data_IF_203335924552
#
_entry.id   IF_203335924552
#
_cell.length_a   1.000
_cell.length_b   1.000
_cell.length_c   1.000
_cell.angle_alpha   90.00
_cell.angle_beta   90.00
_cell.angle_gamma   90.00
#
_symmetry.space_group_name_H-M   'P 1'
#
loop_
_entity.id
_entity.type
_entity.pdbx_description
1 polymer ?
#
# COMPACT_ATOMS: atom_id res chain seq x y z
N UNK A 1 -16.92 88.81 -68.76
CA UNK A 1 -17.58 89.68 -67.99
C UNK A 1 -16.65 90.33 -66.59
N UNK A 2 -16.06 91.50 -66.63
CA UNK A 2 -16.58 92.96 -66.64
C UNK A 2 -16.62 93.64 -65.58
N UNK A 3 -15.31 93.71 -64.68
CA UNK A 3 -15.18 94.25 -63.84
C UNK A 3 -15.60 95.82 -64.22
N UNK A 4 -16.14 96.22 -63.78
CA UNK A 4 -16.80 98.15 -63.64
C UNK A 4 -16.08 99.21 -62.77
N UNK A 5 -15.10 98.75 -62.30
CA UNK A 5 -14.73 99.66 -61.42
C UNK A 5 -12.73 98.89 -61.03
N UNK A 6 -12.00 100.19 -60.95
CA UNK A 6 -10.41 100.08 -60.70
C UNK A 6 -10.11 99.05 -59.56
N UNK A 7 -9.82 97.59 -59.39
CA UNK A 7 -9.43 97.36 -58.67
C UNK A 7 -8.13 97.97 -57.76
N UNK A 8 -7.80 97.87 -56.26
CA UNK A 8 -6.84 98.62 -55.55
C UNK A 8 -6.01 97.69 -56.09
N UNK A 9 -4.62 98.16 -55.81
CA UNK A 9 -3.29 97.19 -56.17
C UNK A 9 -3.09 95.92 -55.80
N UNK A 10 -3.75 95.70 -54.06
CA UNK A 10 -3.32 94.25 -53.44
C UNK A 10 -4.52 93.76 -53.61
N UNK A 11 -6.13 93.68 -54.45
CA UNK A 11 -6.84 93.13 -55.20
C UNK A 11 -6.44 92.79 -56.75
N UNK A 12 -5.52 93.80 -56.86
CA UNK A 12 -5.27 92.98 -58.42
C UNK A 12 -4.33 91.95 -58.14
N UNK A 13 -2.91 91.93 -57.63
CA UNK A 13 -1.83 91.39 -57.26
C UNK A 13 -2.60 90.13 -56.58
N UNK A 14 -3.81 89.90 -55.42
CA UNK A 14 -4.45 88.73 -55.62
C UNK A 14 -5.36 87.86 -56.38
N UNK A 15 -5.56 88.55 -57.52
CA UNK A 15 -6.41 88.24 -58.75
C UNK A 15 -5.39 87.57 -59.62
N UNK A 16 -3.84 88.00 -59.81
CA UNK A 16 -2.51 87.78 -60.47
C UNK A 16 -2.36 86.73 -59.90
N UNK A 17 -2.68 86.28 -58.41
CA UNK A 17 -1.83 85.17 -57.84
C UNK A 17 -2.48 84.09 -58.08
N UNK A 18 -4.46 84.26 -58.06
CA UNK A 18 -5.04 83.17 -58.50
C UNK A 18 -4.95 82.87 -60.10
N UNK A 19 -5.18 84.02 -60.91
CA UNK A 19 -5.01 83.49 -62.37
C UNK A 19 -3.57 82.90 -62.53
N UNK A 20 -2.32 83.08 -62.12
CA UNK A 20 -0.91 82.40 -61.79
C UNK A 20 -1.28 80.92 -61.58
N UNK A 21 -1.56 80.88 -60.27
CA UNK A 21 -2.33 79.81 -59.84
C UNK A 21 -3.09 78.77 -60.43
N UNK A 22 -4.23 79.46 -61.43
CA UNK A 22 -5.04 78.69 -62.25
C UNK A 22 -3.65 78.21 -63.68
N UNK A 23 -3.43 79.05 -63.79
CA UNK A 23 -2.53 79.42 -65.26
C UNK A 23 -1.06 77.78 -64.53
N UNK A 24 -0.59 78.01 -63.94
CA UNK A 24 0.24 76.74 -63.19
C UNK A 24 -0.37 75.63 -63.23
N UNK A 25 -1.58 75.47 -63.04
CA UNK A 25 -2.47 74.03 -62.51
C UNK A 25 -2.64 74.05 -64.25
N UNK A 26 -3.02 74.37 -64.84
CA UNK A 26 -3.34 74.08 -66.25
C UNK A 26 -2.30 73.48 -67.09
N UNK A 27 -0.87 74.16 -67.22
CA UNK A 27 0.46 74.11 -67.63
C UNK A 27 0.66 72.35 -67.26
N UNK A 28 0.47 72.16 -65.41
CA UNK A 28 0.63 70.71 -65.24
C UNK A 28 -0.17 70.03 -65.80
N UNK A 29 -1.54 70.25 -65.96
CA UNK A 29 -2.67 69.50 -66.37
C UNK A 29 -2.03 69.10 -68.42
N UNK A 30 -1.22 70.01 -68.78
CA UNK A 30 -0.88 70.24 -70.18
C UNK A 30 0.60 69.31 -70.16
N UNK A 31 0.85 69.32 -69.56
CA UNK A 31 2.20 68.70 -69.15
C UNK A 31 2.09 66.49 -69.20
N UNK A 32 1.22 66.73 -68.44
CA UNK A 32 0.61 65.23 -67.72
C UNK A 32 0.07 64.92 -69.36
N UNK A 33 -0.85 65.79 -69.47
CA UNK A 33 -1.40 64.84 -71.24
C UNK A 33 -0.13 64.99 -72.17
N UNK A 34 0.47 65.88 -72.53
CA UNK A 34 1.42 65.64 -73.57
C UNK A 34 2.58 64.08 -72.73
N UNK A 35 2.92 64.04 -71.40
CA UNK A 35 3.28 62.59 -71.27
C UNK A 35 2.62 61.65 -71.29
N UNK A 36 1.30 61.51 -71.24
CA UNK A 36 0.26 60.28 -72.01
C UNK A 36 -0.15 60.42 -73.44
N UNK A 37 0.29 61.48 -74.03
CA UNK A 37 0.19 61.53 -75.66
C UNK A 37 1.65 60.38 -76.23
N UNK A 38 2.97 61.03 -75.37
CA UNK A 38 3.90 60.79 -75.51
C UNK A 38 3.80 59.31 -75.47
N UNK A 39 3.02 58.85 -74.36
CA UNK A 39 3.52 57.35 -74.08
C UNK A 39 2.29 56.55 -74.79
N UNK A 40 1.94 57.10 -75.44
CA UNK A 40 0.87 56.77 -76.34
C UNK A 40 0.83 56.22 -77.66
N UNK A 41 1.62 57.08 -78.15
CA UNK A 41 2.46 57.32 -79.66
C UNK A 41 4.05 56.03 -78.90
N UNK A 42 4.39 56.09 -77.75
CA UNK A 42 5.29 55.28 -78.04
C UNK A 42 4.73 53.68 -77.95
N UNK A 43 3.50 53.39 -77.10
CA UNK A 43 3.16 52.06 -77.33
C UNK A 43 2.28 51.52 -78.68
N UNK A 44 2.41 52.43 -79.95
CA UNK A 44 1.77 52.61 -80.63
C UNK A 44 2.78 52.47 -81.66
N UNK A 45 3.66 52.76 -82.20
CA UNK A 45 4.91 52.52 -82.75
C UNK A 45 5.82 51.27 -82.77
N UNK A 46 5.45 50.78 -81.10
CA UNK A 46 6.17 49.44 -80.70
C UNK A 46 5.24 48.74 -81.34
N UNK A 47 3.96 48.85 -81.03
CA UNK A 47 2.82 47.67 -81.69
C UNK A 47 3.12 47.76 -83.50
N UNK A 48 3.61 48.83 -83.90
CA UNK A 48 3.37 48.99 -85.46
C UNK A 48 5.08 47.93 -85.78
N UNK A 49 6.10 48.34 -84.92
CA UNK A 49 7.51 47.37 -85.23
C UNK A 49 7.48 46.23 -84.97
N UNK A 50 6.31 46.06 -84.02
CA UNK A 50 6.10 44.35 -83.96
C UNK A 50 5.19 43.98 -85.20
N UNK A 51 4.44 44.75 -86.06
CA UNK A 51 3.50 43.97 -86.77
C UNK A 51 4.77 43.95 -87.97
N UNK A 52 5.53 45.31 -88.21
CA UNK A 52 6.38 44.90 -89.73
C UNK A 52 7.42 44.14 -89.48
N UNK A 53 8.19 43.39 -88.26
CA UNK A 53 8.27 42.26 -88.02
C UNK A 53 7.63 40.91 -88.70
N UNK A 54 6.51 40.97 -88.07
CA UNK A 54 5.72 39.35 -87.98
C UNK A 54 5.41 39.92 -90.16
N UNK A 55 5.43 40.45 -90.91
CA UNK A 55 5.17 40.77 -92.29
C UNK A 55 6.22 41.52 -92.81
N UNK A 56 7.39 40.91 -93.17
CA UNK A 56 8.47 42.08 -94.04
C UNK A 56 7.25 42.07 -95.31
N UNK A 57 7.24 41.19 -96.44
CA UNK A 57 6.57 41.39 -97.45
C UNK A 57 5.21 42.20 -97.54
N UNK A 58 4.52 42.97 -96.52
CA UNK A 58 3.72 44.00 -96.74
C UNK A 58 3.63 45.54 -96.94
N UNK A 59 5.29 45.85 -96.97
CA UNK A 59 6.33 46.61 -96.73
C UNK A 59 5.77 47.91 -98.40
N UNK A 60 5.63 46.99 -99.04
CA UNK A 60 6.32 47.42 -100.66
C UNK A 60 4.83 47.94 -101.40
N UNK A 61 3.97 48.09 -100.23
CA UNK A 61 2.61 48.87 -101.54
C UNK A 61 1.56 48.87 -101.26
N UNK A 62 1.03 49.90 -100.16
CA UNK A 62 -0.43 50.31 -99.90
C UNK A 62 -0.52 51.25 -99.09
N UNK A 63 -1.20 52.17 -99.64
CA UNK A 63 -1.69 54.11 -99.46
C UNK A 63 -1.82 54.10 -97.88
N UNK A 64 -1.63 55.07 -97.43
CA UNK A 64 -1.19 55.67 -95.87
C UNK A 64 -2.51 55.40 -95.30
N UNK A 65 -3.59 54.59 -95.29
CA UNK A 65 -4.61 54.12 -95.01
C UNK A 65 -4.32 52.59 -94.28
N UNK A 66 -3.63 51.49 -95.27
CA UNK A 66 -3.68 50.19 -95.04
C UNK A 66 -3.46 50.08 -94.03
N UNK A 67 -2.27 50.56 -93.23
CA UNK A 67 -1.52 50.08 -91.95
C UNK A 67 -2.13 50.62 -90.58
N UNK A 68 -2.95 51.81 -90.56
CA UNK A 68 -3.46 51.90 -89.39
C UNK A 68 -4.99 51.22 -89.87
N UNK A 69 -5.81 50.89 -90.55
CA UNK A 69 -6.33 49.68 -90.17
C UNK A 69 -6.10 48.10 -89.72
N UNK A 70 -5.15 48.00 -90.04
CA UNK A 70 -3.66 46.32 -89.48
C UNK A 70 -3.24 47.03 -88.41
N UNK A 71 -3.02 47.79 -87.82
CA UNK A 71 -2.68 48.40 -86.72
C UNK A 71 -4.11 48.06 -85.88
N UNK A 72 -5.65 48.62 -86.23
CA UNK A 72 -6.72 48.59 -85.30
C UNK A 72 -6.68 46.94 -85.05
N UNK A 73 -6.89 46.09 -86.32
CA UNK A 73 -7.42 44.70 -86.04
C UNK A 73 -6.14 44.09 -85.04
N UNK A 74 -5.05 44.44 -84.99
CA UNK A 74 -4.10 43.69 -83.84
C UNK A 74 -4.07 44.57 -82.32
N UNK A 75 -5.16 45.53 -82.32
CA UNK A 75 -5.23 45.88 -81.34
C UNK A 75 -6.25 45.53 -80.49
N UNK A 76 -7.37 45.18 -81.36
CA UNK A 76 -8.89 44.38 -81.28
C UNK A 76 -8.80 43.25 -81.06
N UNK A 77 -7.86 42.25 -81.70
CA UNK A 77 -7.38 41.04 -81.33
C UNK A 77 -7.13 40.63 -79.98
N UNK A 78 -5.87 42.10 -79.66
CA UNK A 78 -4.98 41.72 -78.09
C UNK A 78 -6.34 42.30 -76.95
N UNK A 79 -7.01 42.80 -77.42
CA UNK A 79 -8.37 43.71 -76.66
C UNK A 79 -8.93 42.39 -76.54
N UNK A 80 -9.50 41.78 -77.51
CA UNK A 80 -10.20 40.33 -77.35
C UNK A 80 -9.55 39.08 -76.41
N UNK A 81 -8.18 38.92 -76.72
CA UNK A 81 -7.76 37.85 -75.91
C UNK A 81 -7.26 38.70 -74.47
N UNK A 82 -7.05 39.70 -74.03
CA UNK A 82 -7.45 40.66 -72.97
C UNK A 82 -8.73 40.17 -72.28
N UNK A 83 -9.88 40.14 -72.89
CA UNK A 83 -11.12 40.16 -72.18
C UNK A 83 -11.34 38.65 -71.74
N UNK A 84 -10.52 37.85 -72.68
CA UNK A 84 -11.09 36.30 -72.55
C UNK A 84 -10.40 35.71 -71.66
N UNK A 85 -8.61 36.10 -71.43
CA UNK A 85 -8.27 35.88 -70.47
C UNK A 85 -8.41 36.48 -68.54
N UNK A 86 -9.38 37.82 -68.60
CA UNK A 86 -9.97 38.55 -67.42
C UNK A 86 -10.67 37.43 -67.32
N UNK A 87 -12.01 37.37 -67.96
CA UNK A 87 -12.95 36.05 -68.31
C UNK A 87 -12.40 34.69 -67.34
N UNK A 88 -11.37 34.00 -67.64
CA UNK A 88 -11.29 33.19 -67.39
C UNK A 88 -10.18 33.32 -66.25
N UNK A 89 -9.75 33.66 -65.76
CA UNK A 89 -9.01 34.28 -64.29
C UNK A 89 -10.08 34.86 -63.24
N UNK A 90 -11.44 35.45 -63.39
CA UNK A 90 -12.10 35.79 -62.91
C UNK A 90 -13.20 34.31 -62.61
N UNK A 91 -13.23 33.37 -63.63
CA UNK A 91 -14.13 32.31 -63.23
C UNK A 91 -13.22 31.53 -62.29
N UNK A 92 -12.00 31.24 -62.08
CA UNK A 92 -10.85 30.18 -61.51
C UNK A 92 -11.12 31.29 -59.81
N UNK A 93 -11.16 32.90 -59.90
CA UNK A 93 -10.94 33.18 -59.33
C UNK A 93 -12.40 33.19 -57.90
N UNK A 94 -13.38 32.96 -58.68
CA UNK A 94 -14.66 32.30 -58.31
C UNK A 94 -14.83 30.90 -58.14
N UNK A 95 -14.27 30.12 -58.45
CA UNK A 95 -14.14 28.81 -58.01
C UNK A 95 -13.38 28.66 -56.67
N UNK A 96 -12.20 29.42 -56.62
CA UNK A 96 -11.56 29.27 -55.45
C UNK A 96 -11.85 29.82 -54.11
N UNK A 97 -12.15 30.81 -54.28
CA UNK A 97 -13.63 31.59 -53.17
C UNK A 97 -14.95 30.98 -52.44
N UNK A 98 -15.54 30.36 -53.82
CA UNK A 98 -16.44 29.11 -53.12
C UNK A 98 -15.83 28.29 -52.70
N UNK A 99 -14.43 27.48 -53.27
CA UNK A 99 -13.77 26.41 -52.22
C UNK A 99 -13.18 26.81 -50.71
N UNK A 100 -12.93 27.54 -50.81
CA UNK A 100 -12.63 28.75 -49.06
C UNK A 100 -13.49 28.69 -48.52
N UNK A 101 -14.62 29.24 -48.88
CA UNK A 101 -16.40 29.36 -47.97
C UNK A 101 -16.28 27.95 -47.70
N UNK A 102 -16.33 27.06 -48.44
CA UNK A 102 -16.76 25.49 -48.19
C UNK A 102 -15.92 24.52 -46.98
N UNK A 103 -14.47 25.08 -46.96
CA UNK A 103 -13.58 24.67 -46.42
C UNK A 103 -13.57 24.84 -44.86
N UNK A 104 -13.98 26.94 -45.12
CA UNK A 104 -14.33 27.12 -43.97
C UNK A 104 -15.48 27.00 -42.93
N UNK A 105 -16.52 26.52 -44.06
CA UNK A 105 -17.60 25.89 -43.11
C UNK A 105 -17.00 24.15 -42.32
N UNK A 106 -16.48 23.57 -43.11
CA UNK A 106 -15.83 22.18 -42.57
C UNK A 106 -15.15 22.38 -41.95
N UNK A 107 -13.96 23.19 -41.42
CA UNK A 107 -13.20 23.82 -40.05
C UNK A 107 -14.24 24.28 -38.93
N UNK A 108 -15.11 25.04 -39.42
CA UNK A 108 -16.07 25.41 -38.23
C UNK A 108 -16.68 24.64 -37.46
N UNK A 109 -17.31 23.90 -38.43
CA UNK A 109 -17.67 21.99 -38.21
C UNK A 109 -17.01 21.38 -37.31
N UNK A 110 -15.89 20.87 -37.69
CA UNK A 110 -14.65 20.28 -36.51
C UNK A 110 -14.00 21.05 -35.26
N UNK A 111 -13.61 22.39 -36.09
CA UNK A 111 -13.73 22.81 -34.55
C UNK A 111 -14.77 23.04 -33.15
N UNK A 112 -15.87 22.75 -33.59
CA UNK A 112 -17.18 22.69 -33.11
C UNK A 112 -17.08 21.34 -32.11
N UNK A 113 -16.57 20.37 -33.16
CA UNK A 113 -17.02 18.69 -32.42
C UNK A 113 -15.59 19.02 -31.89
N UNK A 114 -14.47 19.15 -31.78
CA UNK A 114 -13.36 19.03 -31.18
C UNK A 114 -13.49 20.04 -29.66
N UNK A 115 -14.45 20.99 -30.13
CA UNK A 115 -14.61 21.37 -28.26
C UNK A 115 -15.69 20.50 -27.41
N UNK A 116 -16.35 20.30 -28.20
CA UNK A 116 -17.27 18.88 -27.37
C UNK A 116 -16.37 18.04 -26.86
N UNK A 117 -15.78 17.22 -27.68
CA UNK A 117 -14.96 16.02 -27.47
C UNK A 117 -14.01 16.88 -26.25
N UNK A 118 -13.03 17.96 -26.24
CA UNK A 118 -12.83 18.12 -25.14
C UNK A 118 -13.20 18.38 -23.74
N UNK A 119 -14.54 18.54 -23.54
CA UNK A 119 -15.40 18.95 -22.71
C UNK A 119 -15.85 17.55 -22.45
N UNK A 120 -15.85 16.13 -22.72
CA UNK A 120 -16.23 14.87 -22.61
C UNK A 120 -15.01 14.24 -22.08
N UNK A 121 -13.82 14.54 -22.77
CA UNK A 121 -12.50 14.42 -22.07
C UNK A 121 -12.10 14.84 -21.19
N UNK A 122 -12.07 16.52 -20.44
CA UNK A 122 -12.15 16.50 -19.31
C UNK A 122 -13.58 16.04 -18.15
N UNK A 123 -14.15 15.48 -18.55
CA UNK A 123 -15.27 15.13 -17.58
C UNK A 123 -14.27 13.64 -16.90
N UNK A 124 -14.18 13.00 -17.99
CA UNK A 124 -14.05 10.94 -18.29
C UNK A 124 -12.55 10.99 -17.24
N UNK A 125 -11.49 12.15 -16.96
CA UNK A 125 -10.30 12.65 -16.73
C UNK A 125 -10.85 12.91 -14.77
N UNK A 126 -11.90 13.57 -15.13
CA UNK A 126 -12.50 13.89 -13.50
C UNK A 126 -13.01 12.28 -12.99
N UNK A 127 -13.71 11.97 -13.63
CA UNK A 127 -14.34 10.36 -13.04
C UNK A 127 -13.15 9.68 -12.94
N UNK A 128 -12.01 9.33 -13.65
CA UNK A 128 -10.82 8.25 -13.99
C UNK A 128 -9.95 8.73 -11.99
N UNK A 129 -10.18 10.47 -12.06
CA UNK A 129 -9.28 10.70 -10.82
C UNK A 129 -9.69 10.19 -9.62
N UNK A 130 -11.56 10.23 -9.85
CA UNK A 130 -11.90 10.08 -8.26
C UNK A 130 -11.81 8.20 -8.18
N UNK A 131 -12.11 7.83 -9.09
CA UNK A 131 -11.73 6.09 -9.10
C UNK A 131 -11.06 5.92 -8.57
N UNK A 132 -9.42 6.57 -9.29
CA UNK A 132 -7.99 6.15 -8.82
C UNK A 132 -8.17 6.47 -7.23
N UNK A 133 -8.25 7.73 -6.66
CA UNK A 133 -8.21 7.99 -5.41
C UNK A 133 -9.40 6.82 -4.22
N UNK A 134 -10.71 6.49 -5.08
CA UNK A 134 -11.27 5.36 -4.24
C UNK A 134 -10.83 3.81 -4.23
N UNK A 135 -10.18 3.69 -5.64
CA UNK A 135 -9.57 2.07 -5.14
C UNK A 135 -8.07 2.75 -3.97
N UNK A 136 -7.50 3.62 -4.25
CA UNK A 136 -6.33 3.72 -3.36
C UNK A 136 -7.08 3.69 -1.78
N UNK A 137 -7.68 4.38 -1.63
CA UNK A 137 -8.27 4.28 -0.47
C UNK A 137 -9.26 2.92 0.35
N UNK A 138 -9.44 1.87 -0.95
CA UNK A 138 -9.77 0.68 -0.53
C UNK A 138 -8.70 -0.10 -0.57
N UNK A 139 -7.47 -0.03 -0.99
CA UNK A 139 -6.42 -0.80 -0.96
C UNK A 139 -5.64 -0.49 0.23
N UNK A 140 -5.59 1.02 1.09
CA UNK A 140 -4.98 0.92 2.13
C UNK A 140 -5.87 0.31 3.21
N UNK A 141 -7.22 0.01 2.88
CA UNK A 141 -8.11 -0.13 3.80
C UNK A 141 -8.09 -1.78 4.05
N UNK A 142 -7.44 -2.92 3.03
CA UNK A 142 -7.09 -3.66 2.56
C UNK A 142 -6.30 -4.23 3.63
N UNK A 143 -5.22 -3.52 3.35
CA UNK A 143 -4.11 -3.51 3.87
C UNK A 143 -3.32 -3.33 5.29
N UNK A 144 -4.26 -2.47 5.49
CA UNK A 144 -4.58 -2.05 7.11
C UNK A 144 -5.25 -3.64 8.05
N UNK A 145 -5.98 -3.89 7.17
CA UNK A 145 -7.14 -5.47 7.30
C UNK A 145 -5.98 -6.41 7.70
N UNK A 146 -5.36 -6.47 6.93
CA UNK A 146 -4.17 -7.95 6.39
C UNK A 146 -3.38 -7.54 7.74
N UNK A 147 -2.68 -6.48 7.77
CA UNK A 147 -1.53 -6.08 8.74
C UNK A 147 -2.22 -6.80 10.17
N UNK A 148 -3.75 -6.09 10.73
CA UNK A 148 -4.17 -6.76 12.00
C UNK A 148 -4.48 -8.35 11.93
N UNK A 149 -5.10 -8.29 11.00
CA UNK A 149 -5.10 -10.20 10.84
C UNK A 149 -4.17 -10.96 11.71
N UNK A 150 -2.62 -10.78 10.45
CA UNK A 150 -1.55 -11.27 11.05
C UNK A 150 -0.62 -10.73 12.10
N UNK A 151 -1.21 -9.38 13.15
CA UNK A 151 -0.94 -9.83 14.61
C UNK A 151 -1.67 -10.63 15.29
N UNK A 152 -3.12 -10.26 14.95
CA UNK A 152 -3.99 -11.21 16.28
C UNK A 152 -3.58 -12.76 15.27
N UNK A 153 -2.98 -13.45 14.23
CA UNK A 153 -2.57 -14.68 14.34
C UNK A 153 -1.70 -14.92 14.88
N UNK A 154 -0.57 -13.76 15.21
CA UNK A 154 1.15 -14.32 15.84
C UNK A 154 0.30 -14.30 17.58
N UNK A 155 -0.13 -13.55 18.11
CA UNK A 155 -0.66 -13.06 19.41
C UNK A 155 -1.51 -14.17 19.60
N UNK A 156 -2.35 -14.88 19.05
CA UNK A 156 -2.80 -16.14 19.21
C UNK A 156 -2.11 -17.37 19.23
N UNK A 157 -1.08 -17.48 17.94
CA UNK A 157 0.30 -18.49 18.55
C UNK A 157 0.98 -18.53 19.42
N UNK A 158 1.11 -16.79 20.22
CA UNK A 158 1.86 -16.82 21.51
C UNK A 158 1.07 -17.17 22.71
N UNK A 159 0.06 -17.15 22.70
CA UNK A 159 -0.95 -17.57 23.46
C UNK A 159 -1.66 -18.85 23.64
N UNK A 160 -1.58 -19.49 22.14
CA UNK A 160 -1.19 -20.91 22.27
C UNK A 160 -0.26 -21.66 22.85
N UNK A 161 0.63 -21.41 22.75
CA UNK A 161 1.70 -21.78 23.26
C UNK A 161 2.46 -21.18 24.57
N UNK A 162 1.60 -20.51 25.04
CA UNK A 162 1.75 -19.60 26.84
C UNK A 162 0.76 -21.05 27.50
N UNK A 163 1.22 -21.82 27.86
CA UNK A 163 0.64 -22.68 28.59
C UNK A 163 1.10 -21.93 30.24
N UNK A 164 0.17 -21.65 31.01
CA UNK A 164 0.09 -21.01 32.37
C UNK A 164 0.66 -22.15 33.34
N UNK A 165 0.50 -23.14 33.24
CA UNK A 165 1.31 -24.34 34.43
C UNK A 165 2.30 -24.37 34.29
N UNK A 166 3.33 -24.63 32.92
CA UNK A 166 4.15 -24.36 32.71
C UNK A 166 5.11 -23.27 33.34
N UNK A 167 4.45 -21.90 33.18
CA UNK A 167 5.18 -20.84 33.83
C UNK A 167 5.08 -20.64 35.13
N UNK A 168 4.05 -21.37 35.56
CA UNK A 168 4.16 -21.23 36.99
C UNK A 168 4.68 -22.23 37.83
N UNK A 169 4.64 -23.48 37.37
CA UNK A 169 5.82 -24.59 37.73
C UNK A 169 6.57 -25.30 36.67
N UNK A 170 7.50 -24.29 36.38
CA UNK A 170 8.51 -24.42 35.54
C UNK A 170 9.57 -25.77 35.71
N UNK A 171 9.19 -27.17 35.81
CA UNK A 171 9.91 -28.09 36.01
C UNK A 171 11.02 -28.42 35.00
N UNK A 172 12.49 -28.95 35.19
CA UNK A 172 13.13 -28.51 34.73
C UNK A 172 14.55 -29.62 35.38
N UNK A 173 16.00 -29.26 34.71
CA UNK A 173 16.76 -30.43 35.34
C UNK A 173 17.83 -29.71 35.14
N UNK A 174 18.87 -29.55 36.29
CA UNK A 174 20.46 -29.12 36.40
C UNK A 174 21.36 -29.53 37.28
N UNK A 175 21.93 -30.19 36.75
CA UNK A 175 23.35 -30.56 37.34
C UNK A 175 23.01 -32.38 38.03
N UNK A 176 22.02 -32.74 37.32
CA UNK A 176 21.73 -34.33 37.88
C UNK A 176 20.54 -34.35 39.09
N UNK A 177 20.10 -32.50 39.16
CA UNK A 177 18.52 -32.98 40.02
C UNK A 177 17.63 -32.50 39.27
N UNK A 178 16.59 -33.28 39.50
CA UNK A 178 14.92 -32.39 39.33
C UNK A 178 14.80 -30.83 39.88
N UNK A 179 14.61 -30.07 39.19
CA UNK A 179 14.27 -28.59 39.53
C UNK A 179 12.61 -28.21 38.73
N UNK A 180 12.22 -27.86 40.44
CA UNK A 180 10.99 -26.67 40.20
C UNK A 180 11.07 -25.46 40.79
N UNK A 181 10.80 -24.39 39.88
CA UNK A 181 10.78 -22.98 39.67
C UNK A 181 12.29 -22.83 40.37
N UNK A 182 13.21 -23.80 39.89
CA UNK A 182 14.75 -23.58 40.37
C UNK A 182 15.21 -23.81 41.40
N UNK A 183 13.88 -24.81 42.44
CA UNK A 183 14.85 -25.46 43.72
C UNK A 183 14.75 -27.07 43.01
N UNK A 184 15.72 -26.76 43.55
CA UNK A 184 16.75 -28.78 43.46
C UNK A 184 15.72 -29.81 44.49
N UNK A 185 15.60 -30.46 44.20
CA UNK A 185 15.21 -31.65 44.48
C UNK A 185 15.88 -33.03 44.79
N UNK A 186 16.42 -33.31 45.81
CA UNK A 186 17.53 -34.29 45.95
C UNK A 186 18.70 -33.71 46.57
N UNK A 187 19.46 -34.61 46.77
CA UNK A 187 20.88 -34.65 47.32
C UNK A 187 21.97 -35.45 47.03
N UNK A 188 23.38 -35.40 46.27
CA UNK A 188 24.27 -35.76 45.66
C UNK A 188 25.67 -35.57 46.62
N UNK A 189 26.43 -37.00 46.73
CA UNK A 189 27.44 -36.76 46.89
C UNK A 189 28.58 -36.17 46.50
N UNK A 190 28.75 -34.69 46.83
CA UNK A 190 29.32 -33.52 46.86
C UNK A 190 28.94 -32.52 46.58
N UNK A 191 27.43 -32.37 46.62
CA UNK A 191 26.56 -31.52 46.32
C UNK A 191 25.45 -31.19 47.15
N UNK A 192 25.67 -31.15 48.25
CA UNK A 192 24.33 -30.81 49.71
C UNK A 192 23.40 -30.03 49.20
N UNK A 193 22.05 -30.25 48.87
CA UNK A 193 21.57 -29.24 48.91
C UNK A 193 21.06 -29.18 50.41
N UNK A 194 20.37 -28.03 50.65
CA UNK A 194 19.49 -27.64 52.24
C UNK A 194 18.21 -28.53 52.37
N UNK A 195 17.73 -28.60 53.72
CA UNK A 195 16.76 -29.00 53.63
C UNK A 195 15.02 -28.43 53.06
N UNK A 196 15.70 -27.09 53.67
CA UNK A 196 15.06 -25.38 53.53
C UNK A 196 14.05 -25.53 51.89
N UNK A 197 15.07 -26.05 50.85
CA UNK A 197 15.20 -26.02 49.52
C UNK A 197 14.79 -26.75 49.25
N UNK A 198 15.03 -28.00 49.81
CA UNK A 198 13.96 -29.21 49.24
C UNK A 198 13.03 -29.55 49.29
N UNK A 199 12.41 -28.94 50.66
CA UNK A 199 10.80 -29.21 51.79
C UNK A 199 10.24 -27.54 50.50
N UNK A 200 10.66 -26.17 50.09
CA UNK A 200 10.13 -25.66 49.46
C UNK A 200 9.66 -26.55 47.95
N UNK A 201 10.73 -27.23 47.40
CA UNK A 201 10.26 -28.22 46.33
C UNK A 201 9.08 -28.52 46.23
N UNK A 202 9.24 -29.55 47.51
CA UNK A 202 8.14 -30.42 47.72
C UNK A 202 6.84 -29.89 47.92
N UNK A 203 7.03 -28.82 48.43
CA UNK A 203 5.62 -27.50 48.24
C UNK A 203 5.22 -27.47 46.99
N UNK A 204 6.47 -26.51 45.98
CA UNK A 204 5.52 -26.87 45.01
C UNK A 204 5.11 -28.06 44.27
N UNK A 205 5.81 -28.90 44.58
CA UNK A 205 5.00 -30.18 43.59
C UNK A 205 3.66 -30.49 44.61
N UNK A 206 3.43 -30.92 45.68
CA UNK A 206 2.38 -30.74 46.51
C UNK A 206 1.17 -30.01 46.19
N UNK A 207 1.44 -28.88 45.71
CA UNK A 207 0.91 -27.48 45.08
C UNK A 207 0.24 -28.03 43.66
N UNK A 208 1.41 -28.32 42.52
CA UNK A 208 0.74 -28.85 41.21
C UNK A 208 0.61 -29.74 41.46
N UNK A 209 0.27 -30.88 41.93
CA UNK A 209 -0.41 -31.90 42.10
C UNK A 209 -2.06 -31.41 42.15
N UNK A 210 -2.16 -30.64 43.35
CA UNK A 210 -3.30 -30.33 44.16
C UNK A 210 -3.93 -29.80 42.69
N UNK A 211 -3.01 -28.69 41.94
CA UNK A 211 -3.65 -28.36 41.18
C UNK A 211 -4.14 -28.45 39.57
N UNK A 212 -3.36 -29.66 39.55
CA UNK A 212 -3.58 -30.40 38.42
C UNK A 212 -5.08 -31.15 38.94
N UNK A 213 -5.35 -32.04 39.71
CA UNK A 213 -6.06 -32.43 40.02
C UNK A 213 -7.67 -32.11 40.34
N UNK A 214 -7.61 -30.48 40.47
CA UNK A 214 -8.37 -29.41 40.75
C UNK A 214 -8.91 -29.08 39.43
N UNK A 215 -8.14 -29.24 38.39
CA UNK A 215 -8.65 -28.71 37.09
C UNK A 215 -8.96 -30.11 36.43
N UNK A 216 -8.85 -31.45 36.57
CA UNK A 216 -9.48 -32.29 36.45
C UNK A 216 -10.65 -32.92 36.75
N UNK A 217 -11.25 -31.96 37.91
CA UNK A 217 -12.35 -32.58 38.38
C UNK A 217 -11.73 -33.45 39.68
N UNK A 218 -10.42 -33.72 39.63
CA UNK A 218 -10.40 -34.79 41.14
C UNK A 218 -10.19 -34.24 42.14
N UNK A 219 -11.36 -34.42 42.83
CA UNK A 219 -11.04 -33.59 44.37
C UNK A 219 -11.11 -34.78 45.38
N UNK A 220 -11.53 -36.30 45.50
CA UNK A 220 -10.56 -37.25 46.20
C UNK A 220 -9.65 -38.35 46.17
N UNK A 221 -8.68 -38.45 46.69
CA UNK A 221 -7.85 -39.05 46.44
C UNK A 221 -8.45 -40.55 47.41
N UNK A 222 -7.84 -41.58 47.03
CA UNK A 222 -8.88 -42.37 48.19
C UNK A 222 -7.37 -42.61 49.36
N UNK A 223 -7.68 -42.20 50.36
CA UNK A 223 -6.98 -42.64 51.48
C UNK A 223 -6.40 -40.90 51.95
N UNK A 224 -6.49 -40.49 51.47
CA UNK A 224 -5.19 -39.22 51.16
C UNK A 224 -6.44 -38.02 50.85
N UNK A 225 -5.43 -37.08 51.62
CA UNK A 225 -5.93 -35.37 51.66
C UNK A 225 -4.48 -34.44 51.32
N UNK A 226 -4.81 -33.85 49.81
CA UNK A 226 -3.56 -32.94 50.00
C UNK A 226 -3.84 -31.63 50.62
N UNK A 227 -2.60 -30.75 51.28
CA UNK A 227 -3.21 -29.32 52.16
C UNK A 227 -1.72 -28.95 51.48
N UNK A 228 -1.32 -28.32 50.61
CA UNK A 228 -0.42 -27.69 50.16
C UNK A 228 -0.25 -26.24 51.48
N UNK A 229 1.13 -26.48 51.62
CA UNK A 229 1.38 -24.71 52.44
C UNK A 229 2.76 -24.88 52.32
N UNK A 230 2.86 -24.25 51.30
CA UNK A 230 4.30 -23.70 51.00
C UNK A 230 5.79 -25.01 51.55
N UNK A 231 6.49 -24.46 52.09
CA UNK A 231 7.41 -25.40 52.86
C UNK A 231 6.97 -26.75 53.53
N UNK A 232 5.99 -25.96 54.20
CA UNK A 232 5.30 -26.85 55.32
C UNK A 232 4.28 -27.81 54.50
N UNK A 233 4.01 -27.97 53.41
CA UNK A 233 2.81 -29.33 52.48
C UNK A 233 2.86 -30.27 53.40
N UNK A 234 1.82 -30.94 53.59
CA UNK A 234 1.16 -31.93 54.32
C UNK A 234 0.29 -32.99 53.68
N UNK A 235 0.20 -34.14 53.30
CA UNK A 235 -0.27 -35.43 52.99
C UNK A 235 -1.21 -36.22 54.12
N UNK A 236 -2.51 -36.01 54.31
CA UNK A 236 -3.39 -36.43 55.64
C UNK A 236 -3.33 -37.58 55.29
N UNK A 237 -3.30 -38.95 55.70
CA UNK A 237 -3.87 -40.32 55.96
C UNK A 237 -5.83 -40.58 56.45
N UNK A 238 -6.79 -40.39 55.77
CA UNK A 238 -7.85 -40.46 55.78
C UNK A 238 -7.78 -42.36 55.93
N UNK A 239 -7.66 -42.77 57.42
CA UNK A 239 -8.63 -43.74 57.75
C UNK A 239 -9.59 -44.21 57.92
N UNK A 240 -10.30 -44.93 57.00
CA UNK A 240 -11.57 -45.41 57.56
C UNK A 240 -11.66 -46.82 58.56
N UNK A 241 -11.82 -45.91 59.82
CA UNK A 241 -12.25 -46.66 60.81
C UNK A 241 -13.91 -47.60 60.91
N UNK A 242 -13.55 -48.59 60.70
CA UNK A 242 -15.02 -49.44 60.59
C UNK A 242 -15.57 -49.57 61.74
N UNK A 243 -15.52 -49.18 62.62
CA UNK A 243 -15.97 -48.96 64.18
C UNK A 243 -16.74 -48.02 64.22
N UNK A 244 -16.55 -46.74 63.59
CA UNK A 244 -16.88 -44.88 64.07
C UNK A 244 -16.75 -44.50 63.08
N UNK A 245 -18.26 -44.81 62.56
CA UNK A 245 -18.36 -43.57 60.91
C UNK A 245 -18.21 -42.25 60.89
N UNK A 246 -18.09 -41.63 62.08
CA UNK A 246 -18.63 -39.92 62.52
C UNK A 246 -17.59 -39.33 63.89
N UNK A 247 -16.06 -40.23 63.10
CA UNK A 247 -14.77 -39.63 63.78
C UNK A 247 -13.35 -39.95 62.32
N UNK A 248 -13.68 -38.75 61.65
CA UNK A 248 -12.67 -39.19 60.64
C UNK A 248 -11.21 -38.66 61.66
N UNK A 249 -10.32 -39.28 62.40
CA UNK A 249 -9.24 -38.56 62.76
C UNK A 249 -8.24 -38.78 62.05
N UNK A 250 -7.74 -37.50 61.36
CA UNK A 250 -6.71 -37.60 59.84
C UNK A 250 -5.21 -37.79 60.80
N UNK A 251 -5.07 -38.86 60.65
CA UNK A 251 -3.37 -39.12 60.72
C UNK A 251 -2.82 -38.67 59.60
N UNK A 252 -2.39 -36.92 59.82
CA UNK A 252 -1.61 -36.07 59.41
C UNK A 252 0.00 -36.55 59.71
N UNK A 253 0.29 -37.03 57.66
CA UNK A 253 1.75 -37.14 57.70
C UNK A 253 2.52 -35.94 56.93
N UNK A 254 3.17 -35.56 57.75
CA UNK A 254 3.41 -33.72 57.31
C UNK A 254 4.45 -34.54 56.29
N UNK A 255 4.77 -33.57 55.14
CA UNK A 255 6.25 -33.96 54.11
C UNK A 255 7.11 -33.05 54.30
N UNK A 256 6.61 -31.70 55.82
CA UNK A 256 7.69 -31.50 56.01
C UNK A 256 8.59 -32.07 57.06
N UNK A 257 10.03 -31.54 57.38
CA UNK A 257 11.18 -31.67 58.05
C UNK A 257 12.50 -32.60 58.19
N UNK A 258 13.50 -32.65 57.77
CA UNK A 258 14.23 -32.94 58.85
C UNK A 258 15.14 -31.47 58.91
N UNK A 259 15.10 -31.28 60.40
CA UNK A 259 15.69 -30.64 61.32
C UNK A 259 17.60 -31.26 61.47
N UNK A 260 18.09 -30.21 61.45
CA UNK A 260 19.58 -30.84 61.26
C UNK A 260 20.00 -31.58 62.91
N UNK A 261 19.46 -31.37 63.95
CA UNK A 261 19.96 -32.02 65.08
C UNK A 261 19.49 -32.88 65.64
N UNK A 262 20.23 -34.27 65.85
CA UNK A 262 20.32 -35.43 66.70
C UNK A 262 20.11 -36.53 65.88
N UNK A 263 21.13 -37.23 65.78
CA UNK A 263 20.74 -38.87 64.97
C UNK A 263 19.60 -39.29 65.39
N UNK A 264 18.70 -39.82 66.31
CA UNK A 264 17.93 -40.24 66.62
C UNK A 264 16.64 -39.95 66.03
N UNK A 265 16.34 -38.62 66.22
CA UNK A 265 15.53 -37.60 65.83
C UNK A 265 15.76 -37.72 64.31
N UNK A 266 16.32 -37.58 63.44
CA UNK A 266 16.79 -37.88 62.05
C UNK A 266 16.18 -39.29 61.76
N UNK A 267 16.39 -40.50 62.50
CA UNK A 267 15.73 -41.80 62.11
C UNK A 267 14.44 -41.98 61.99
N UNK A 268 13.77 -41.13 63.24
CA UNK A 268 12.34 -41.11 63.35
C UNK A 268 11.68 -40.25 62.54
N UNK A 269 12.53 -39.34 62.00
CA UNK A 269 11.62 -38.27 61.04
C UNK A 269 11.76 -38.68 59.71
N UNK A 270 12.88 -39.63 59.28
CA UNK A 270 13.25 -39.95 58.24
C UNK A 270 11.98 -41.29 58.04
N UNK A 271 11.46 -41.73 58.64
CA UNK A 271 10.26 -42.71 58.23
C UNK A 271 8.90 -41.50 58.41
N UNK A 272 8.87 -40.68 58.72
CA UNK A 272 7.56 -39.62 58.45
C UNK A 272 7.64 -39.85 57.41
N UNK A 273 8.76 -38.53 57.04
CA UNK A 273 9.00 -38.46 55.34
C UNK A 273 9.11 -39.32 54.43
N UNK A 274 9.41 -40.31 54.34
CA UNK A 274 9.00 -41.98 53.75
C UNK A 274 7.81 -41.84 53.43
N UNK A 275 6.96 -41.84 54.81
CA UNK A 275 5.30 -42.17 54.98
C UNK A 275 5.25 -41.20 53.50
N UNK A 276 5.48 -40.03 54.35
CA UNK A 276 4.50 -38.90 53.32
C UNK A 276 4.87 -38.42 51.87
N UNK A 277 6.18 -39.36 50.98
CA UNK A 277 7.00 -39.66 49.49
C UNK A 277 6.05 -40.30 49.08
N UNK A 278 6.15 -41.65 49.86
CA UNK A 278 5.03 -42.91 49.56
C UNK A 278 3.52 -42.51 49.28
N UNK A 279 2.81 -41.74 49.99
CA UNK A 279 1.39 -41.51 49.96
C UNK A 279 1.06 -40.23 48.73
N UNK A 280 2.53 -39.40 48.53
CA UNK A 280 2.23 -38.55 47.57
C UNK A 280 2.30 -39.40 45.98
N UNK A 281 3.11 -40.38 45.92
CA UNK A 281 3.32 -41.23 44.99
C UNK A 281 1.75 -42.15 44.43
N UNK A 282 1.35 -42.13 45.77
CA UNK A 282 -0.09 -43.08 45.45
C UNK A 282 -0.93 -42.32 45.01
N UNK A 283 -0.80 -41.11 45.26
CA UNK A 283 -1.88 -39.92 45.08
C UNK A 283 -1.46 -39.47 43.71
N UNK A 284 -0.12 -39.77 43.55
CA UNK A 284 0.33 -39.08 41.52
C UNK A 284 -0.35 -40.58 41.10
N UNK A 285 -0.45 -41.91 41.26
CA UNK A 285 -1.11 -42.91 41.09
C UNK A 285 -2.34 -42.69 40.41
N UNK A 286 -2.92 -43.21 41.62
CA UNK A 286 -4.20 -42.83 41.34
C UNK A 286 -4.96 -41.64 40.06
N UNK A 287 -4.02 -40.44 40.20
CA UNK A 287 -3.99 -39.30 39.27
C UNK A 287 -4.17 -39.69 37.96
N UNK A 288 -2.86 -40.24 37.59
CA UNK A 288 -2.37 -40.77 36.22
C UNK A 288 -3.34 -41.91 35.77
N UNK A 289 -3.76 -42.91 36.84
CA UNK A 289 -5.32 -43.71 36.14
C UNK A 289 -6.41 -43.13 35.86
N UNK A 290 -6.87 -42.18 36.55
CA UNK A 290 -7.84 -41.17 36.37
C UNK A 290 -7.71 -40.58 34.97
N UNK A 291 -6.41 -39.68 34.78
CA UNK A 291 -6.17 -39.16 33.27
C UNK A 291 -5.80 -40.49 31.98
N UNK A 292 -5.30 -41.69 32.21
CA UNK A 292 -5.29 -42.26 31.36
C UNK A 292 -6.51 -42.93 31.00
N UNK A 293 -7.12 -43.28 32.25
CA UNK A 293 -9.14 -44.06 31.94
C UNK A 293 -10.04 -42.74 30.62
N UNK A 294 -9.69 -41.56 31.13
CA UNK A 294 -10.01 -40.64 30.31
C UNK A 294 -9.45 -40.24 28.72
N UNK A 295 -8.00 -40.28 28.65
CA UNK A 295 -7.48 -40.26 27.59
C UNK A 295 -6.42 -41.03 27.58
N UNK A 296 -6.63 -42.51 26.68
CA UNK A 296 -5.89 -43.91 26.32
C UNK A 296 -4.70 -43.08 25.84
N UNK A 297 -4.44 -41.99 25.17
CA UNK A 297 -2.89 -41.60 24.19
C UNK A 297 -2.02 -41.00 25.93
N UNK A 298 -2.49 -40.46 26.91
CA UNK A 298 -1.24 -40.65 27.81
C UNK A 298 -0.65 -41.56 28.45
N UNK A 299 0.93 -40.95 28.00
CA UNK A 299 2.28 -42.28 28.18
C UNK A 299 2.37 -41.48 29.74
N UNK A 300 2.65 -42.21 30.67
CA UNK A 300 3.46 -41.34 31.68
C UNK A 300 4.69 -42.31 31.10
N UNK A 301 6.63 -41.48 31.48
CA UNK A 301 7.06 -42.29 31.26
C UNK A 301 7.92 -43.24 32.68
N UNK A 302 7.43 -43.11 33.65
CA UNK A 302 7.80 -44.19 34.56
C UNK A 302 7.02 -44.87 35.66
N UNK A 303 6.33 -45.75 35.17
CA UNK A 303 5.35 -46.50 36.30
C UNK A 303 5.58 -46.48 37.73
N UNK A 304 4.56 -45.91 38.14
CA UNK A 304 4.59 -45.89 39.73
C UNK A 304 4.35 -47.07 40.50
N UNK A 305 4.92 -47.86 41.60
CA UNK A 305 4.56 -48.60 41.87
C UNK A 305 5.26 -49.22 43.71
N UNK A 306 4.11 -48.55 44.30
CA UNK A 306 4.24 -48.91 45.81
C UNK A 306 5.27 -47.74 46.05
N UNK A 307 6.27 -47.84 46.91
CA UNK A 307 7.05 -46.99 47.26
C UNK A 307 8.16 -46.26 45.83
N UNK A 308 8.34 -47.00 44.96
CA UNK A 308 9.34 -47.21 43.38
C UNK A 308 8.79 -46.11 42.60
N UNK A 309 9.36 -45.61 41.25
CA UNK A 309 8.82 -44.78 40.64
C UNK A 309 10.11 -45.63 39.50
N UNK A 310 9.50 -46.13 38.75
CA UNK A 310 10.11 -46.65 37.48
C UNK A 310 11.20 -48.15 38.23
N UNK A 311 12.42 -47.95 38.77
CA UNK A 311 13.23 -49.37 38.86
C UNK A 311 14.03 -48.55 40.44
N UNK A 312 13.68 -47.38 40.74
CA UNK A 312 14.19 -47.05 42.08
C UNK A 312 13.22 -46.74 43.37
N UNK A 313 13.97 -46.30 44.39
CA UNK A 313 12.64 -46.56 45.52
C UNK A 313 13.10 -44.83 46.13
N UNK A 314 11.85 -44.10 46.02
CA UNK A 314 11.20 -42.98 46.55
C UNK A 314 12.28 -42.53 48.16
N UNK A 315 11.99 -43.98 49.13
CA UNK A 315 12.74 -43.54 50.21
C UNK A 315 13.74 -43.11 50.85
N UNK A 316 13.95 -42.56 51.45
CA UNK A 316 15.62 -41.99 52.23
C UNK A 316 16.03 -42.94 52.98
N UNK A 317 15.29 -43.70 53.78
CA UNK A 317 16.05 -44.81 54.90
C UNK A 317 16.43 -46.08 53.95
N UNK A 318 17.58 -46.49 54.61
CA UNK A 318 18.45 -47.37 53.81
C UNK A 318 18.53 -47.43 51.97
N UNK A 319 18.21 -46.10 51.41
CA UNK A 319 18.59 -45.65 50.59
C UNK A 319 20.54 -44.92 50.11
N UNK A 320 20.77 -44.73 48.96
CA UNK A 320 21.58 -44.06 48.58
C UNK A 320 20.79 -42.75 48.09
N UNK A 321 22.02 -41.57 48.65
CA UNK A 321 21.25 -40.52 48.28
C UNK A 321 21.18 -39.94 46.81
N UNK A 322 22.24 -40.51 45.92
CA UNK A 322 21.90 -40.83 44.55
C UNK A 322 20.76 -41.39 43.87
N UNK A 323 20.47 -43.12 44.77
CA UNK A 323 19.09 -42.96 44.15
C UNK A 323 18.13 -42.57 44.78
N UNK A 324 18.06 -41.61 45.58
CA UNK A 324 16.53 -41.06 46.38
C UNK A 324 17.05 -39.86 44.92
N UNK A 325 17.62 -39.38 44.55
CA UNK A 325 17.67 -37.98 44.25
C UNK A 325 17.60 -38.36 42.42
N UNK A 326 17.95 -40.08 41.63
CA UNK A 326 17.27 -40.53 40.81
C UNK A 326 15.97 -40.60 41.04
N UNK A 327 15.27 -41.15 41.85
CA UNK A 327 14.09 -41.36 42.20
C UNK A 327 13.38 -39.87 41.84
N UNK A 328 13.62 -38.94 43.04
CA UNK A 328 13.30 -37.35 42.37
C UNK A 328 13.24 -36.81 41.54
N UNK A 329 13.81 -37.11 40.44
CA UNK A 329 13.90 -36.93 39.11
C UNK A 329 12.94 -37.52 38.26
N UNK A 330 12.65 -38.70 38.76
CA UNK A 330 11.61 -39.43 37.68
C UNK A 330 10.00 -39.11 38.51
N UNK A 331 9.79 -38.49 39.47
CA UNK A 331 8.68 -37.53 39.75
C UNK A 331 8.25 -36.11 39.55
#
# INVERSE_FOLDING_TARGET
TGLSHPLCTECTELLFELMTRELDALKKERDRLLGFEKDVHKRRDEVLKQLKVANPAAAGGKGPGAGELELKEALDKDIAKLRKAEAHAVAELKAVEAQKSSLAADKAALDAEEAELAREEAEFWKQHSKYVVRRDELQDREDSLRTRLAYGHKELEKLQRTNVYNDAFCIGQEAGFGTINGLRLGRLPGINVEWPEINAAWGHTLLLLSTIAHKFGFHHFGGYRLVPCGSFSTIEKLEEDPANAEADTPTATTVSYGSGDFAVTRLLQNRRFDMAMVAFLECLRQLVEFVTARDPKVRVPHAVVKDRIGDVSIKLQFGSDEAWTRALRHV
#
